data_IF_199196994572
#
_entry.id   IF_199196994572
#
_cell.length_a   1.000
_cell.length_b   1.000
_cell.length_c   1.000
_cell.angle_alpha   90.00
_cell.angle_beta   90.00
_cell.angle_gamma   90.00
#
_symmetry.space_group_name_H-M   'P 1'
#
loop_
_entity.id
_entity.type
_entity.pdbx_description
1 polymer ?
#
# COMPACT_ATOMS: atom_id res chain seq x y z
N UNK A 1 35.45 48.01 0.62
CA UNK A 1 34.37 48.24 -0.46
C UNK A 1 34.38 47.56 -1.37
N UNK A 2 35.31 46.40 -1.92
CA UNK A 2 34.92 45.29 -2.99
C UNK A 2 34.62 44.02 -2.35
N UNK A 3 34.09 44.07 -1.29
CA UNK A 3 34.24 42.57 -0.90
C UNK A 3 32.85 42.58 -0.83
N UNK A 4 31.72 43.67 -0.53
CA UNK A 4 30.37 43.66 0.32
C UNK A 4 29.50 44.04 -1.09
N UNK A 5 30.16 44.45 -2.36
CA UNK A 5 29.09 44.43 -3.45
C UNK A 5 29.30 42.90 -4.02
N UNK A 6 29.88 41.76 -3.39
CA UNK A 6 30.10 40.68 -4.55
C UNK A 6 29.17 39.62 -3.62
N UNK A 7 29.18 40.01 -2.45
CA UNK A 7 28.40 39.13 -1.49
C UNK A 7 26.70 39.45 -2.19
N UNK A 8 26.63 40.53 -1.96
CA UNK A 8 25.03 41.49 -2.72
C UNK A 8 24.47 41.19 -3.80
N UNK A 9 25.50 40.72 -4.68
CA UNK A 9 25.11 40.18 -6.06
C UNK A 9 24.79 38.87 -6.11
N UNK A 10 25.86 37.65 -5.14
CA UNK A 10 25.43 36.30 -5.07
C UNK A 10 24.39 36.22 -4.48
N UNK A 11 23.96 37.09 -3.34
CA UNK A 11 22.27 37.07 -2.54
C UNK A 11 21.71 36.98 -3.82
N UNK A 12 21.46 37.98 -4.68
CA UNK A 12 20.44 38.36 -5.44
C UNK A 12 20.75 37.78 -6.81
N UNK A 13 21.45 36.71 -7.00
CA UNK A 13 21.61 35.39 -8.06
C UNK A 13 21.09 34.76 -7.54
N UNK A 14 21.19 33.92 -6.09
CA UNK A 14 20.57 33.03 -5.18
C UNK A 14 18.78 33.20 -4.85
N UNK A 15 18.83 34.79 -5.05
CA UNK A 15 17.07 35.11 -4.94
C UNK A 15 16.53 34.77 -6.32
N UNK A 16 17.14 34.76 -7.01
CA UNK A 16 16.75 35.25 -8.15
C UNK A 16 16.72 33.67 -9.32
N UNK A 17 17.62 32.56 -8.52
CA UNK A 17 17.36 31.32 -8.88
C UNK A 17 17.03 30.35 -7.96
N UNK A 18 16.09 30.83 -6.85
CA UNK A 18 15.47 30.21 -6.23
C UNK A 18 13.68 30.96 -6.81
N UNK A 19 13.74 32.10 -6.94
CA UNK A 19 12.39 32.58 -7.58
C UNK A 19 12.23 31.90 -9.05
N UNK A 20 13.42 31.48 -9.89
CA UNK A 20 13.00 30.74 -10.92
C UNK A 20 12.84 29.45 -10.64
N UNK A 21 13.04 28.58 -9.61
CA UNK A 21 13.27 27.22 -9.59
C UNK A 21 11.47 27.01 -8.63
N UNK A 22 11.39 28.39 -8.24
CA UNK A 22 9.34 28.51 -7.80
C UNK A 22 8.91 28.90 -8.93
N UNK A 23 8.96 29.01 -10.52
CA UNK A 23 8.00 29.35 -11.15
C UNK A 23 8.35 27.76 -12.11
N UNK A 24 8.14 26.50 -11.04
CA UNK A 24 7.73 25.20 -11.54
C UNK A 24 6.80 24.97 -12.97
N UNK A 25 7.48 24.57 -13.99
CA UNK A 25 6.51 24.50 -15.27
C UNK A 25 4.60 23.87 -14.62
N UNK A 26 3.89 24.91 -14.62
CA UNK A 26 2.48 24.66 -14.91
C UNK A 26 2.78 23.59 -16.52
N UNK A 27 2.00 22.30 -16.71
CA UNK A 27 2.01 21.68 -17.61
C UNK A 27 0.55 22.70 -17.98
N UNK A 28 0.53 23.12 -19.04
CA UNK A 28 -1.05 24.48 -19.44
C UNK A 28 -1.81 22.93 -19.99
N UNK A 29 -3.23 22.96 -19.44
CA UNK A 29 -4.01 22.27 -20.74
C UNK A 29 -4.12 23.10 -21.53
N UNK A 30 -4.37 21.66 -22.39
CA UNK A 30 -4.13 22.41 -23.87
C UNK A 30 -5.29 21.89 -24.25
N UNK A 31 -5.92 22.79 -25.27
CA UNK A 31 -7.46 22.60 -26.41
C UNK A 31 -6.61 21.79 -27.37
N UNK A 32 -7.71 20.60 -27.55
CA UNK A 32 -7.12 19.54 -28.50
C UNK A 32 -7.85 19.90 -29.55
N UNK A 33 -9.43 20.41 -29.71
CA UNK A 33 -10.34 20.92 -30.41
C UNK A 33 -11.46 21.51 -29.70
N UNK A 34 -12.10 22.45 -31.23
CA UNK A 34 -13.28 23.44 -31.01
C UNK A 34 -13.90 23.69 -31.80
N UNK A 35 -15.12 22.66 -31.44
CA UNK A 35 -16.51 22.95 -33.01
C UNK A 35 -17.56 23.29 -31.96
N UNK A 36 -18.59 23.46 -33.49
CA UNK A 36 -20.36 24.05 -32.92
C UNK A 36 -20.84 22.71 -33.66
N UNK A 37 -21.84 22.38 -32.76
CA UNK A 37 -22.27 20.96 -33.20
C UNK A 37 -23.78 20.76 -32.97
N UNK A 38 -24.78 20.51 -33.53
CA UNK A 38 -26.28 20.81 -33.45
C UNK A 38 -26.43 19.31 -33.27
N UNK A 39 -27.20 19.26 -31.76
CA UNK A 39 -27.19 18.09 -30.58
C UNK A 39 -28.85 17.85 -30.99
N UNK A 40 -29.11 17.13 -31.83
CA UNK A 40 -30.82 16.79 -31.74
C UNK A 40 -31.30 15.36 -30.70
N UNK A 41 -32.12 15.64 -29.90
CA UNK A 41 -32.79 15.05 -29.05
C UNK A 41 -33.75 14.25 -29.32
N UNK A 42 -34.17 13.08 -29.29
CA UNK A 42 -35.54 12.72 -29.70
C UNK A 42 -36.01 11.75 -28.51
N UNK A 43 -36.50 13.09 -28.15
CA UNK A 43 -38.00 12.69 -26.24
C UNK A 43 -38.60 11.32 -26.35
N UNK A 44 -39.58 11.16 -27.26
CA UNK A 44 -41.10 10.51 -27.79
C UNK A 44 -40.56 9.50 -28.83
N UNK A 45 -41.61 8.68 -29.19
CA UNK A 45 -42.11 8.35 -30.71
C UNK A 45 -42.67 9.24 -31.93
N UNK A 46 -42.92 10.13 -31.26
CA UNK A 46 -43.09 11.25 -32.22
C UNK A 46 -41.85 11.97 -33.14
N UNK A 47 -42.48 12.10 -34.34
CA UNK A 47 -41.06 12.67 -35.19
C UNK A 47 -40.59 13.95 -35.11
N UNK A 48 -40.57 14.46 -33.92
CA UNK A 48 -40.42 16.41 -33.15
C UNK A 48 -39.10 16.03 -32.77
N UNK A 49 -37.97 16.36 -33.37
CA UNK A 49 -36.54 16.38 -32.68
C UNK A 49 -36.44 18.06 -31.97
N UNK A 50 -35.68 17.71 -30.76
CA UNK A 50 -35.74 18.79 -30.10
C UNK A 50 -34.30 18.90 -30.18
N UNK A 51 -33.74 20.01 -31.48
CA UNK A 51 -32.72 19.99 -31.71
C UNK A 51 -31.67 21.66 -31.13
N UNK A 52 -30.60 21.55 -30.32
CA UNK A 52 -29.76 22.52 -29.66
C UNK A 52 -28.39 22.69 -30.18
N UNK A 53 -28.05 24.03 -30.63
CA UNK A 53 -26.38 24.18 -30.72
C UNK A 53 -25.70 24.28 -29.98
N UNK A 54 -25.02 23.04 -29.91
CA UNK A 54 -23.55 23.30 -28.51
C UNK A 54 -21.92 24.10 -29.21
N UNK A 55 -21.54 24.17 -28.22
CA UNK A 55 -20.04 23.90 -28.75
C UNK A 55 -19.22 23.07 -28.00
N UNK A 56 -18.70 22.16 -28.54
CA UNK A 56 -17.92 21.05 -28.29
C UNK A 56 -16.42 21.34 -27.83
N UNK A 57 -15.78 21.27 -26.60
CA UNK A 57 -14.33 21.50 -26.28
C UNK A 57 -13.83 20.03 -26.01
N UNK A 58 -12.74 19.55 -26.86
CA UNK A 58 -11.75 18.81 -26.68
C UNK A 58 -10.69 19.33 -25.79
N UNK A 59 -10.21 18.67 -24.30
CA UNK A 59 -9.21 19.10 -23.63
C UNK A 59 -8.49 18.13 -23.18
N UNK A 60 -6.83 18.22 -22.97
CA UNK A 60 -6.15 17.47 -22.32
C UNK A 60 -5.77 18.13 -20.87
N UNK A 61 -5.96 17.35 -19.90
CA UNK A 61 -5.77 18.11 -18.43
C UNK A 61 -4.88 17.30 -18.17
N UNK A 62 -3.51 17.77 -17.88
CA UNK A 62 -2.03 17.11 -17.17
C UNK A 62 -2.62 16.75 -15.96
N UNK A 63 -2.05 15.95 -14.95
CA UNK A 63 -2.09 15.51 -14.04
C UNK A 63 -0.68 16.58 -13.46
N UNK A 64 -0.42 17.39 -12.23
CA UNK A 64 0.52 17.61 -12.22
C UNK A 64 1.66 16.60 -11.65
N UNK A 65 2.62 15.97 -11.72
CA UNK A 65 3.83 14.57 -11.15
C UNK A 65 4.18 15.97 -9.78
N UNK A 66 3.57 17.00 -9.85
CA UNK A 66 4.66 17.54 -8.19
C UNK A 66 3.25 18.11 -7.22
N UNK A 67 2.03 17.00 -7.67
CA UNK A 67 0.93 16.82 -6.77
C UNK A 67 0.08 18.15 -7.09
N UNK A 68 0.05 19.27 -7.41
CA UNK A 68 -0.52 20.13 -7.34
C UNK A 68 -1.58 20.16 -8.47
N UNK A 69 -2.61 21.33 -8.43
CA UNK A 69 -3.93 21.26 -8.89
C UNK A 69 -3.67 22.09 -10.36
N UNK A 70 -3.53 20.98 -11.48
CA UNK A 70 -3.69 22.29 -12.91
C UNK A 70 -4.66 23.06 -13.22
N UNK A 71 -4.93 24.34 -13.56
CA UNK A 71 -6.54 25.05 -13.73
C UNK A 71 -5.96 25.52 -15.03
N UNK A 72 -7.48 25.81 -15.87
CA UNK A 72 -7.87 26.06 -16.82
C UNK A 72 -9.13 27.69 -17.06
N UNK A 73 -8.80 28.86 -17.40
CA UNK A 73 -9.68 29.53 -17.46
C UNK A 73 -10.36 29.46 -18.93
N UNK A 74 -11.17 29.36 -19.06
CA UNK A 74 -12.20 29.34 -20.49
C UNK A 74 -13.49 30.57 -20.58
N UNK A 75 -13.38 31.61 -21.21
CA UNK A 75 -13.78 32.33 -20.96
C UNK A 75 -14.87 32.65 -22.79
N UNK A 76 -16.06 32.40 -22.42
CA UNK A 76 -17.25 32.36 -23.78
C UNK A 76 -17.56 34.19 -23.95
N UNK A 77 -16.92 34.72 -24.91
CA UNK A 77 -17.10 35.97 -25.39
C UNK A 77 -18.45 36.51 -26.09
N UNK A 78 -18.50 35.36 -27.15
CA UNK A 78 -20.20 35.56 -28.48
C UNK A 78 -20.82 34.27 -28.34
N UNK A 79 -22.39 35.19 -28.48
CA UNK A 79 -23.16 34.27 -28.60
C UNK A 79 -24.09 34.56 -29.91
N UNK A 80 -24.53 33.63 -30.89
CA UNK A 80 -25.66 34.26 -31.98
C UNK A 80 -26.82 33.74 -31.71
N UNK A 81 -27.45 34.88 -31.50
CA UNK A 81 -29.27 34.94 -31.58
C UNK A 81 -29.59 34.14 -32.73
N UNK A 82 -30.35 33.31 -32.92
CA UNK A 82 -31.29 32.76 -34.11
C UNK A 82 -32.60 33.64 -34.34
N UNK A 83 -32.20 34.89 -34.78
CA UNK A 83 -33.17 35.55 -35.97
C UNK A 83 -32.67 36.79 -36.27
N UNK A 84 -30.93 37.46 -36.16
CA UNK A 84 -30.84 38.38 -36.77
C UNK A 84 -29.60 38.27 -36.80
N UNK A 85 -28.75 39.05 -37.84
CA UNK A 85 -27.50 38.95 -38.25
C UNK A 85 -26.64 39.72 -36.61
N UNK A 86 -27.04 39.71 -36.04
CA UNK A 86 -26.49 41.17 -34.72
C UNK A 86 -25.93 39.80 -33.49
N UNK A 87 -24.32 40.04 -34.16
CA UNK A 87 -23.55 39.60 -32.98
C UNK A 87 -24.00 40.20 -31.35
N UNK A 88 -24.72 39.83 -30.60
CA UNK A 88 -24.25 39.81 -28.77
C UNK A 88 -23.43 39.34 -28.40
N UNK A 89 -22.37 40.67 -27.81
CA UNK A 89 -21.58 40.11 -26.82
C UNK A 89 -21.85 39.81 -25.42
N UNK A 90 -21.89 38.95 -25.10
CA UNK A 90 -22.26 38.27 -23.40
C UNK A 90 -21.83 39.84 -22.53
N UNK A 91 -22.55 40.26 -21.75
CA UNK A 91 -22.17 41.45 -20.97
C UNK A 91 -21.27 40.62 -20.10
N UNK A 92 -21.37 39.56 -19.27
CA UNK A 92 -20.25 38.89 -18.36
C UNK A 92 -20.47 37.38 -18.79
N UNK A 93 -19.09 36.64 -19.40
CA UNK A 93 -18.47 35.91 -19.64
C UNK A 93 -18.61 34.59 -18.62
N UNK A 94 -19.05 33.13 -19.19
CA UNK A 94 -19.16 32.24 -17.69
C UNK A 94 -17.98 32.02 -18.05
N UNK A 95 -16.77 32.17 -16.79
CA UNK A 95 -15.17 31.46 -16.45
C UNK A 95 -15.32 30.10 -16.36
N UNK A 96 -15.33 29.44 -16.82
CA UNK A 96 -14.84 27.57 -16.40
C UNK A 96 -13.49 27.40 -16.20
N UNK A 97 -13.41 27.34 -14.77
CA UNK A 97 -12.58 26.47 -14.28
C UNK A 97 -12.03 25.16 -14.00
N UNK A 98 -11.33 24.22 -14.68
CA UNK A 98 -10.85 22.92 -14.83
C UNK A 98 -9.83 22.48 -13.95
N UNK A 99 -9.74 21.90 -12.58
CA UNK A 99 -8.97 21.38 -11.60
C UNK A 99 -8.92 20.28 -11.43
N UNK A 100 -7.37 19.21 -12.41
CA UNK A 100 -7.45 17.89 -11.94
C UNK A 100 -6.36 17.64 -10.42
N UNK A 101 -6.90 16.51 -9.60
CA UNK A 101 -6.05 15.71 -8.51
C UNK A 101 -4.85 15.15 -9.06
N UNK A 102 -4.43 15.05 -8.16
CA UNK A 102 -2.87 14.03 -8.59
C UNK A 102 -3.12 12.72 -8.82
N UNK A 103 -2.80 12.24 -9.56
CA UNK A 103 -2.89 10.89 -9.74
C UNK A 103 -2.61 9.73 -8.85
N UNK A 104 -3.33 8.78 -8.40
CA UNK A 104 -2.49 7.52 -7.65
C UNK A 104 -3.15 6.10 -7.81
N UNK A 105 -2.36 5.01 -8.15
CA UNK A 105 -2.70 3.79 -8.75
C UNK A 105 -2.97 3.33 -6.94
N UNK A 106 -4.12 2.46 -7.60
CA UNK A 106 -5.05 2.12 -6.33
C UNK A 106 -4.97 0.43 -6.33
N UNK A 107 -4.73 -0.43 -5.35
CA UNK A 107 -4.50 -1.63 -5.68
C UNK A 107 -5.50 -2.58 -5.13
N UNK A 108 -6.26 -3.40 -5.46
CA UNK A 108 -7.09 -3.95 -4.73
C UNK A 108 -6.15 -4.90 -3.71
N UNK A 109 -6.51 -5.32 -2.55
CA UNK A 109 -5.64 -5.78 -1.02
C UNK A 109 -7.25 -7.06 -0.93
N UNK A 110 -6.37 -8.30 -0.89
CA UNK A 110 -6.84 -9.69 -0.30
C UNK A 110 -6.24 -10.04 0.81
N UNK A 111 -7.04 -10.09 1.61
CA UNK A 111 -6.89 -10.69 3.07
C UNK A 111 -6.25 -12.04 2.55
N UNK A 112 -5.02 -12.63 3.35
CA UNK A 112 -4.85 -14.29 3.04
C UNK A 112 -4.99 -14.64 4.98
N UNK A 113 -3.76 -13.94 5.63
CA UNK A 113 -3.45 -14.43 7.09
C UNK A 113 -2.86 -13.28 7.95
N UNK A 114 -2.39 -13.96 9.48
CA UNK A 114 -1.54 -13.53 9.99
C UNK A 114 -0.43 -14.13 9.95
N UNK A 115 0.39 -13.48 9.79
CA UNK A 115 2.02 -14.22 10.28
C UNK A 115 3.02 -13.59 11.49
N UNK A 116 3.55 -13.88 12.12
CA UNK A 116 4.33 -13.67 13.13
C UNK A 116 5.24 -12.71 12.69
N UNK A 117 6.54 -11.54 13.55
CA UNK A 117 7.26 -10.74 12.90
C UNK A 117 8.43 -11.89 12.87
N UNK A 118 8.78 -12.38 14.14
CA UNK A 118 9.61 -13.41 14.82
C UNK A 118 9.62 -14.16 15.68
N UNK A 119 9.31 -15.21 14.86
CA UNK A 119 9.16 -16.60 15.41
C UNK A 119 10.52 -16.79 16.02
N UNK A 120 10.22 -17.51 17.49
CA UNK A 120 11.84 -17.78 18.36
C UNK A 120 11.73 -19.14 18.87
N UNK A 121 12.71 -18.95 19.08
CA UNK A 121 12.91 -20.95 19.92
C UNK A 121 13.68 -20.62 20.81
N UNK A 122 12.70 -20.89 21.74
CA UNK A 122 13.34 -21.30 23.42
C UNK A 122 14.15 -22.69 23.37
N UNK A 123 14.99 -22.75 24.53
CA UNK A 123 15.22 -23.93 25.07
C UNK A 123 15.77 -24.38 26.41
N UNK A 124 15.00 -25.05 27.02
CA UNK A 124 15.08 -25.14 28.73
C UNK A 124 16.45 -26.46 29.17
N UNK A 125 17.01 -26.16 29.84
CA UNK A 125 18.08 -27.22 30.24
C UNK A 125 17.62 -28.29 31.75
N UNK A 126 17.17 -29.25 30.95
CA UNK A 126 16.03 -29.98 32.11
C UNK A 126 16.53 -31.42 32.22
N UNK A 127 15.90 -32.64 32.56
CA UNK A 127 16.26 -33.81 33.11
C UNK A 127 14.99 -34.45 32.98
N UNK A 128 14.87 -35.72 32.56
CA UNK A 128 14.21 -36.79 31.95
C UNK A 128 12.97 -35.97 31.10
N UNK A 129 13.36 -35.44 30.43
CA UNK A 129 12.60 -34.74 29.24
C UNK A 129 11.60 -35.18 28.56
N UNK A 130 10.13 -35.54 28.29
CA UNK A 130 9.73 -35.82 27.42
C UNK A 130 8.65 -34.98 26.83
N UNK A 131 7.93 -35.26 25.47
CA UNK A 131 7.34 -33.58 24.43
C UNK A 131 6.18 -34.34 25.76
N UNK A 132 5.64 -34.72 26.34
CA UNK A 132 4.34 -34.31 27.32
C UNK A 132 4.63 -34.05 28.49
N UNK A 133 5.65 -33.91 29.11
CA UNK A 133 6.07 -33.41 30.01
C UNK A 133 5.45 -32.02 30.30
N UNK A 134 5.37 -32.14 32.04
CA UNK A 134 4.36 -30.40 32.14
C UNK A 134 5.44 -29.69 32.39
N UNK A 135 4.85 -28.20 32.69
CA UNK A 135 5.50 -27.14 32.49
C UNK A 135 6.62 -27.47 34.22
N UNK A 136 6.41 -28.14 35.24
CA UNK A 136 7.65 -28.50 36.13
C UNK A 136 8.82 -29.00 35.22
N UNK A 137 8.72 -29.72 34.34
CA UNK A 137 10.10 -30.09 33.43
C UNK A 137 10.72 -29.53 32.61
N UNK A 138 9.60 -28.90 31.69
CA UNK A 138 9.96 -27.96 30.57
C UNK A 138 9.65 -26.84 30.51
N UNK A 139 9.07 -26.04 31.93
CA UNK A 139 8.96 -25.03 31.77
C UNK A 139 7.88 -23.88 30.78
N UNK A 140 8.54 -23.14 30.38
CA UNK A 140 8.28 -22.31 29.14
C UNK A 140 7.42 -23.08 27.76
N UNK A 141 8.26 -24.34 27.58
CA UNK A 141 8.12 -25.17 26.35
C UNK A 141 7.04 -26.11 26.67
N UNK A 142 6.05 -26.07 27.81
CA UNK A 142 4.62 -26.87 27.47
C UNK A 142 4.18 -26.57 26.51
N UNK A 143 3.52 -27.48 26.56
CA UNK A 143 2.39 -27.39 25.34
C UNK A 143 1.24 -26.60 25.82
N UNK A 144 0.93 -25.77 23.91
CA UNK A 144 0.23 -25.22 23.95
C UNK A 144 -1.56 -25.60 23.59
N UNK A 145 -2.30 -25.09 24.68
CA UNK A 145 -3.77 -25.48 24.80
C UNK A 145 -4.57 -24.16 24.02
N UNK A 146 -5.43 -24.59 23.20
CA UNK A 146 -6.33 -23.58 22.78
C UNK A 146 -7.58 -23.31 23.93
N UNK A 147 -8.37 -22.03 23.65
CA UNK A 147 -8.98 -21.19 24.53
C UNK A 147 -10.16 -22.14 24.99
N UNK A 148 -10.20 -23.42 24.23
CA UNK A 148 -11.20 -24.66 24.84
C UNK A 148 -10.52 -25.76 25.53
N UNK A 149 -9.10 -25.61 25.76
CA UNK A 149 -8.30 -26.36 26.72
C UNK A 149 -7.69 -27.40 25.79
N UNK A 150 -8.26 -27.32 24.37
CA UNK A 150 -7.62 -28.59 23.80
C UNK A 150 -6.28 -28.35 23.61
N UNK A 151 -5.27 -29.58 23.27
CA UNK A 151 -3.61 -29.36 23.20
C UNK A 151 -3.35 -28.90 22.07
N UNK A 152 -3.02 -28.25 21.38
CA UNK A 152 -2.09 -27.46 19.96
C UNK A 152 -1.66 -28.59 19.81
N UNK A 153 -1.66 -29.33 18.13
CA UNK A 153 -0.87 -30.16 17.41
C UNK A 153 0.01 -29.77 17.06
N UNK A 154 1.64 -30.67 17.70
CA UNK A 154 3.16 -30.21 17.25
C UNK A 154 3.51 -29.02 18.05
N UNK A 155 3.10 -28.67 19.18
CA UNK A 155 2.76 -27.86 20.33
C UNK A 155 4.13 -28.23 21.26
N UNK A 156 4.31 -29.52 21.31
CA UNK A 156 5.42 -30.38 22.07
C UNK A 156 6.56 -29.70 21.67
N UNK A 157 7.83 -29.88 23.17
CA UNK A 157 8.93 -29.59 22.84
C UNK A 157 9.38 -30.91 22.44
N UNK A 158 10.78 -30.58 21.50
CA UNK A 158 11.65 -31.65 20.97
C UNK A 158 12.68 -31.53 21.84
N UNK A 159 12.82 -32.96 22.75
CA UNK A 159 13.91 -33.35 23.33
C UNK A 159 15.26 -33.71 22.84
N UNK A 160 16.41 -32.72 23.10
CA UNK A 160 17.35 -33.60 22.53
C UNK A 160 18.55 -33.89 23.84
N UNK A 161 19.59 -34.71 23.77
CA UNK A 161 20.83 -35.63 24.67
C UNK A 161 21.21 -34.16 24.72
N UNK A 162 21.94 -33.86 25.89
CA UNK A 162 23.13 -33.56 26.16
C UNK A 162 24.36 -33.83 25.39
N UNK A 163 25.08 -32.85 25.34
CA UNK A 163 26.61 -33.04 24.60
C UNK A 163 26.65 -31.86 24.40
N UNK A 164 28.17 -31.47 23.57
CA UNK A 164 28.98 -30.45 23.04
C UNK A 164 28.76 -30.38 21.41
N UNK A 165 28.62 -31.44 20.81
CA UNK A 165 28.51 -31.51 19.39
C UNK A 165 26.61 -31.57 19.38
N UNK A 166 26.05 -30.64 20.48
CA UNK A 166 24.71 -30.71 19.69
C UNK A 166 24.16 -29.39 19.46
N UNK A 167 23.07 -29.05 19.10
CA UNK A 167 21.94 -27.64 18.89
C UNK A 167 22.25 -26.60 20.04
N UNK A 168 22.14 -27.04 21.38
CA UNK A 168 22.75 -26.28 22.50
C UNK A 168 23.77 -27.36 23.01
N UNK A 169 25.18 -26.26 23.44
CA UNK A 169 25.88 -27.25 24.04
C UNK A 169 25.69 -27.52 25.35
N UNK A 170 25.29 -28.43 26.07
CA UNK A 170 25.36 -28.85 27.24
C UNK A 170 25.90 -29.65 28.19
N UNK A 171 26.52 -29.68 29.67
CA UNK A 171 27.19 -30.54 29.99
C UNK A 171 26.12 -31.77 30.81
N UNK A 172 26.27 -32.94 30.33
CA UNK A 172 25.91 -34.81 30.96
C UNK A 172 25.70 -34.27 32.54
N UNK A 173 26.46 -33.75 32.84
CA UNK A 173 27.21 -34.20 34.37
C UNK A 173 27.60 -35.63 34.73
N UNK A 174 27.75 -35.88 35.88
CA UNK A 174 27.72 -36.93 36.94
C UNK A 174 27.04 -37.79 36.88
N UNK A 175 28.11 -39.12 36.66
CA UNK A 175 27.05 -40.89 36.83
C UNK A 175 26.12 -40.62 38.09
N UNK A 176 26.45 -40.36 39.24
CA UNK A 176 25.73 -40.56 40.02
C UNK A 176 24.50 -39.68 40.29
N UNK A 177 24.81 -38.45 39.65
CA UNK A 177 23.24 -37.37 39.08
C UNK A 177 22.36 -37.99 37.88
N UNK A 178 22.76 -38.50 36.78
CA UNK A 178 22.14 -39.41 36.02
C UNK A 178 21.12 -40.70 36.78
N UNK A 179 21.61 -41.19 37.84
CA UNK A 179 21.40 -42.35 38.39
C UNK A 179 20.00 -41.82 39.57
N UNK A 180 20.33 -40.88 40.43
CA UNK A 180 19.47 -39.80 40.98
C UNK A 180 18.07 -39.26 40.60
N UNK A 181 18.85 -38.39 39.31
CA UNK A 181 17.76 -37.47 39.01
C UNK A 181 17.40 -37.47 37.81
N UNK A 182 17.94 -38.74 36.87
CA UNK A 182 17.73 -38.81 35.84
C UNK A 182 18.29 -38.29 34.24
N UNK A 183 18.37 -38.56 33.12
CA UNK A 183 19.12 -37.98 32.08
C UNK A 183 18.85 -36.83 31.74
N UNK A 184 20.10 -35.77 32.00
CA UNK A 184 19.88 -34.35 31.50
C UNK A 184 19.65 -34.50 30.13
N UNK A 185 18.55 -33.76 29.39
CA UNK A 185 18.41 -33.51 28.22
C UNK A 185 18.20 -31.50 28.18
N UNK A 186 17.79 -30.94 26.95
CA UNK A 186 17.63 -29.80 26.23
C UNK A 186 16.39 -30.16 25.73
N UNK A 187 15.08 -29.27 26.25
CA UNK A 187 13.89 -28.87 25.57
C UNK A 187 14.10 -27.83 24.80
N UNK A 188 13.61 -27.83 23.57
CA UNK A 188 13.74 -27.40 22.09
C UNK A 188 12.01 -26.70 22.25
N UNK A 189 11.67 -25.57 22.06
CA UNK A 189 10.33 -25.18 21.18
C UNK A 189 10.66 -23.71 20.61
N UNK A 190 9.12 -23.96 20.04
CA UNK A 190 8.77 -22.12 18.72
C UNK A 190 8.04 -21.71 19.48
N UNK A 191 8.17 -20.56 20.14
CA UNK A 191 6.99 -19.62 20.77
C UNK A 191 6.88 -18.35 19.36
N UNK A 192 5.75 -18.14 19.89
CA UNK A 192 5.87 -16.44 18.31
C UNK A 192 5.49 -15.64 19.61
N UNK A 193 6.33 -14.83 20.37
CA UNK A 193 5.81 -13.70 21.58
C UNK A 193 5.76 -12.27 20.79
N UNK A 194 6.35 -11.98 19.97
CA UNK A 194 6.62 -10.82 19.22
C UNK A 194 5.56 -10.64 18.55
N UNK A 195 5.02 -9.23 17.93
CA UNK A 195 4.03 -8.55 17.13
C UNK A 195 3.61 -9.32 15.79
N UNK A 196 2.20 -9.38 15.43
CA UNK A 196 1.61 -9.99 14.16
C UNK A 196 1.55 -9.26 13.36
N UNK A 197 1.47 -9.62 12.11
CA UNK A 197 1.21 -9.17 10.81
C UNK A 197 0.16 -9.44 9.32
N UNK A 198 -0.20 -8.85 9.04
CA UNK A 198 -1.19 -9.08 8.20
C UNK A 198 -0.69 -9.56 7.01
N UNK A 199 -1.36 -10.31 6.14
CA UNK A 199 -0.65 -10.70 5.01
C UNK A 199 -1.58 -10.17 3.88
N UNK A 200 -1.45 -9.28 2.97
CA UNK A 200 -2.58 -9.16 1.66
C UNK A 200 -1.86 -9.62 0.08
N UNK A 201 -2.84 -10.39 -0.53
CA UNK A 201 -2.35 -10.42 -1.76
C UNK A 201 -2.62 -9.06 -2.46
N UNK A 202 -2.14 -8.87 -3.68
CA UNK A 202 -2.39 -7.58 -4.21
C UNK A 202 -2.56 -8.33 -5.70
N UNK A 203 -4.07 -7.29 -6.37
CA UNK A 203 -4.69 -7.65 -6.89
C UNK A 203 -4.68 -6.75 -8.29
N UNK A 204 -5.67 -6.36 -9.07
CA UNK A 204 -5.55 -5.43 -9.92
C UNK A 204 -5.47 -3.99 -9.60
N UNK A 205 -4.48 -3.25 -10.41
CA UNK A 205 -4.30 -1.64 -10.53
C UNK A 205 -5.18 -1.15 -11.05
N UNK A 206 -5.99 -0.17 -10.10
CA UNK A 206 -6.63 1.37 -11.09
C UNK A 206 -6.00 2.48 -10.63
N UNK A 207 -6.35 3.72 -11.49
CA UNK A 207 -5.97 5.01 -11.56
C UNK A 207 -7.20 5.47 -11.31
N UNK A 208 -6.27 6.30 -10.05
CA UNK A 208 -7.46 7.24 -9.14
C UNK A 208 -7.02 8.67 -9.22
N UNK A 209 -8.06 9.41 -9.64
CA UNK A 209 -8.17 10.86 -9.46
C UNK A 209 -9.44 11.62 -9.60
N UNK A 210 -9.57 13.05 -9.58
CA UNK A 210 -10.76 13.42 -9.62
C UNK A 210 -10.41 14.75 -10.43
N UNK A 211 -11.33 15.20 -11.69
CA UNK A 211 -11.32 16.23 -11.98
C UNK A 211 -12.66 16.72 -11.97
N UNK A 212 -12.53 18.52 -11.10
CA UNK A 212 -13.34 19.67 -10.50
C UNK A 212 -13.50 20.42 -11.41
N UNK A 213 -14.47 20.88 -11.91
CA UNK A 213 -14.76 21.75 -13.23
C UNK A 213 -15.90 22.75 -12.71
N UNK A 214 -15.19 24.10 -11.91
CA UNK A 214 -16.03 25.12 -11.84
C UNK A 214 -16.53 25.85 -12.46
N UNK A 215 -17.83 26.41 -13.23
CA UNK A 215 -18.45 27.14 -13.94
C UNK A 215 -19.13 28.41 -12.93
N UNK A 216 -18.14 29.47 -13.29
CA UNK A 216 -18.47 30.84 -12.66
C UNK A 216 -20.25 31.37 -13.45
N UNK A 217 -20.94 31.97 -13.05
CA UNK A 217 -22.02 32.55 -14.02
C UNK A 217 -22.20 33.74 -13.10
N UNK A 218 -22.83 34.58 -13.57
CA UNK A 218 -22.74 36.45 -12.68
C UNK A 218 -23.88 36.34 -11.60
N UNK A 219 -24.68 34.79 -11.36
CA UNK A 219 -25.54 34.84 -10.80
C UNK A 219 -24.94 33.62 -9.77
N UNK A 220 -24.51 32.63 -10.15
CA UNK A 220 -24.88 31.38 -9.49
C UNK A 220 -23.16 30.42 -10.01
N UNK A 221 -22.36 29.92 -9.05
CA UNK A 221 -21.66 29.07 -9.37
C UNK A 221 -22.03 27.40 -9.24
N UNK A 222 -21.82 27.11 -10.36
CA UNK A 222 -21.99 25.24 -10.03
C UNK A 222 -20.66 24.70 -10.45
N UNK A 223 -20.46 23.48 -9.85
CA UNK A 223 -19.34 22.92 -9.22
C UNK A 223 -19.68 21.21 -10.05
N UNK A 224 -18.64 20.67 -10.67
CA UNK A 224 -18.94 19.64 -11.44
C UNK A 224 -17.79 18.77 -11.14
N UNK A 225 -17.85 17.42 -10.74
CA UNK A 225 -17.04 16.48 -10.40
C UNK A 225 -17.31 15.08 -10.86
N UNK A 226 -15.81 14.70 -11.68
CA UNK A 226 -15.77 13.57 -12.76
C UNK A 226 -14.40 12.97 -11.94
N UNK A 227 -14.56 11.58 -12.66
CA UNK A 227 -13.23 10.58 -12.03
C UNK A 227 -13.93 8.97 -13.24
N UNK A 228 -12.30 8.40 -12.79
CA UNK A 228 -12.62 6.90 -13.41
C UNK A 228 -13.89 6.72 -12.82
N UNK A 229 -14.31 6.49 -11.85
CA UNK A 229 -15.59 5.75 -11.20
C UNK A 229 -16.87 6.62 -11.54
N UNK A 230 -16.94 7.72 -11.83
CA UNK A 230 -17.63 8.31 -12.63
C UNK A 230 -17.85 9.11 -13.40
N UNK A 231 -18.00 9.15 -14.81
CA UNK A 231 -17.04 9.71 -16.00
C UNK A 231 -18.24 10.82 -16.50
N UNK A 232 -19.29 10.70 -16.35
CA UNK A 232 -20.34 11.62 -16.60
C UNK A 232 -21.39 12.61 -15.64
N UNK A 233 -20.69 13.96 -16.32
CA UNK A 233 -21.69 14.52 -15.07
C UNK A 233 -21.99 15.75 -15.84
N UNK A 234 -23.13 16.52 -15.41
CA UNK A 234 -24.16 17.36 -16.07
C UNK A 234 -24.14 18.50 -14.93
N UNK A 235 -23.80 20.08 -15.25
CA UNK A 235 -24.42 20.62 -14.57
C UNK A 235 -25.97 20.97 -14.08
N UNK A 236 -26.47 21.56 -12.89
CA UNK A 236 -27.73 21.68 -12.24
C UNK A 236 -28.36 22.23 -13.53
N UNK A 237 -27.85 23.36 -14.06
CA UNK A 237 -28.89 23.98 -15.17
C UNK A 237 -28.81 23.46 -16.28
N UNK A 238 -28.08 22.66 -16.84
CA UNK A 238 -27.97 21.69 -18.30
C UNK A 238 -26.90 22.68 -18.95
N UNK A 239 -26.23 23.39 -18.81
CA UNK A 239 -25.22 24.22 -19.36
C UNK A 239 -24.11 23.45 -19.83
N UNK A 240 -23.75 23.04 -18.73
CA UNK A 240 -22.43 22.16 -19.05
C UNK A 240 -22.80 20.90 -18.70
N UNK A 241 -22.26 19.45 -19.86
CA UNK A 241 -22.09 18.49 -19.88
C UNK A 241 -20.60 17.99 -20.70
N UNK A 242 -20.22 17.27 -18.90
CA UNK A 242 -18.86 16.93 -18.85
C UNK A 242 -19.11 14.73 -19.02
N UNK A 243 -17.92 15.00 -20.15
CA UNK A 243 -17.48 13.30 -20.19
C UNK A 243 -16.02 12.91 -20.22
N UNK A 244 -15.93 12.09 -19.27
CA UNK A 244 -14.22 11.76 -19.41
C UNK A 244 -14.02 10.55 -20.33
N UNK A 245 -13.42 10.27 -21.46
CA UNK A 245 -13.29 9.62 -22.77
C UNK A 245 -12.11 8.38 -21.63
N UNK A 246 -10.82 8.65 -21.40
CA UNK A 246 -10.27 8.24 -21.15
C UNK A 246 -8.81 8.59 -20.76
N UNK A 247 -7.85 8.21 -20.67
CA UNK A 247 -6.60 9.12 -20.19
C UNK A 247 -5.63 8.75 -21.36
N UNK A 248 -4.57 9.67 -21.50
CA UNK A 248 -3.76 9.53 -22.85
C UNK A 248 -2.83 8.53 -21.54
N UNK A 249 -1.91 7.39 -22.42
CA UNK A 249 -0.82 6.60 -21.70
C UNK A 249 0.67 7.52 -21.61
N UNK A 250 0.44 7.48 -20.15
CA UNK A 250 1.89 7.64 -19.61
C UNK A 250 3.17 7.00 -20.78
N UNK A 251 4.25 7.75 -20.58
CA UNK A 251 5.54 7.07 -20.88
C UNK A 251 6.15 6.43 -19.72
N UNK A 252 5.66 6.24 -18.67
CA UNK A 252 6.46 5.67 -17.89
C UNK A 252 5.42 4.68 -16.96
N UNK A 253 5.59 3.26 -17.29
CA UNK A 253 4.80 2.24 -16.71
C UNK A 253 4.96 2.55 -14.96
N UNK A 254 3.80 2.40 -14.47
CA UNK A 254 3.34 2.12 -13.00
C UNK A 254 3.88 1.07 -13.28
N UNK A 255 4.25 0.32 -11.54
CA UNK A 255 4.74 -0.62 -11.68
C UNK A 255 3.42 -1.66 -11.18
N UNK A 256 3.61 -2.95 -11.57
CA UNK A 256 2.78 -3.98 -10.64
C UNK A 256 3.52 -4.88 -9.79
N UNK A 257 2.58 -5.56 -8.87
CA UNK A 257 3.03 -5.69 -7.79
C UNK A 257 2.39 -7.63 -7.40
N UNK A 258 1.92 -7.95 -8.82
CA UNK A 258 1.49 -9.08 -9.02
C UNK A 258 2.19 -10.50 -8.15
N UNK A 259 3.67 -10.51 -8.45
CA UNK A 259 4.25 -11.45 -7.53
C UNK A 259 5.05 -10.95 -6.26
N UNK A 260 3.87 -10.10 -5.60
CA UNK A 260 4.52 -9.59 -4.13
C UNK A 260 3.22 -10.05 -3.19
N UNK A 261 3.66 -9.90 -1.54
CA UNK A 261 2.99 -9.69 -1.07
C UNK A 261 2.90 -9.00 -0.13
N UNK A 262 1.63 -7.79 0.26
CA UNK A 262 2.01 -6.64 1.60
C UNK A 262 2.27 -6.94 2.64
N UNK A 263 2.67 -6.81 3.30
CA UNK A 263 2.62 -6.99 4.82
C UNK A 263 2.59 -5.68 5.71
N UNK A 264 1.95 -5.67 6.85
CA UNK A 264 1.03 -4.42 7.50
C UNK A 264 1.23 -4.84 8.71
N UNK A 265 1.91 -4.18 10.00
CA UNK A 265 1.88 -4.30 11.02
C UNK A 265 -0.03 -4.87 11.70
N UNK A 266 -0.06 -5.76 12.36
CA UNK A 266 -1.15 -6.05 13.00
C UNK A 266 -1.77 -5.36 14.19
N UNK A 267 -3.07 -4.46 13.57
CA UNK A 267 -3.46 -3.14 14.58
C UNK A 267 -5.31 -3.96 14.94
N UNK A 268 -4.61 -4.83 16.00
CA UNK A 268 -5.69 -5.67 17.00
C UNK A 268 -6.18 -6.39 16.84
N UNK A 269 -7.09 -7.15 17.20
CA UNK A 269 -7.29 -8.67 16.74
C UNK A 269 -6.68 -9.60 15.55
N UNK A 270 -6.84 -10.88 16.01
CA UNK A 270 -6.65 -11.90 14.38
C UNK A 270 -7.77 -11.84 13.30
N UNK A 271 -7.32 -11.69 12.05
CA UNK A 271 -8.05 -11.53 11.23
C UNK A 271 -7.80 -10.17 9.98
N UNK A 272 -9.03 -10.16 9.85
CA UNK A 272 -9.12 -9.19 8.16
C UNK A 272 -9.00 -7.80 9.31
N UNK A 273 -8.48 -6.93 9.06
CA UNK A 273 -8.60 -5.57 9.78
C UNK A 273 -9.22 -4.80 9.14
N UNK A 274 -10.46 -3.75 10.08
CA UNK A 274 -11.04 -2.75 9.53
C UNK A 274 -10.25 -1.57 8.80
N UNK A 275 -9.00 -1.49 9.62
CA UNK A 275 -7.95 -0.33 9.02
C UNK A 275 -6.78 -0.67 9.30
N UNK A 276 -6.04 -0.32 7.97
CA UNK A 276 -5.16 -0.88 7.58
C UNK A 276 -3.75 0.01 8.31
N UNK A 277 -4.19 1.45 9.08
CA UNK A 277 -3.19 1.77 9.94
C UNK A 277 -2.68 3.11 8.94
N UNK A 278 -1.44 3.95 9.55
CA UNK A 278 -1.18 4.93 8.80
C UNK A 278 0.64 5.74 9.28
N UNK A 279 0.70 3.83 9.75
CA UNK A 279 2.24 4.06 9.52
C UNK A 279 3.18 2.91 8.86
N UNK A 280 3.61 3.55 7.54
CA UNK A 280 3.62 3.19 6.33
C UNK A 280 5.16 2.41 6.43
N UNK A 281 6.14 3.17 7.73
CA UNK A 281 7.64 2.74 7.88
C UNK A 281 7.85 1.47 7.98
N UNK A 282 6.93 0.39 8.59
CA UNK A 282 6.92 -0.93 9.17
C UNK A 282 6.04 -1.63 7.70
N UNK A 283 5.47 -1.01 6.53
CA UNK A 283 4.71 -2.29 5.51
C UNK A 283 6.32 -2.41 4.65
N UNK A 284 5.85 -3.95 4.37
CA UNK A 284 6.79 -4.18 3.54
C UNK A 284 6.32 -5.10 2.18
N UNK A 285 7.11 -4.79 1.44
CA UNK A 285 6.05 -5.46 0.10
C UNK A 285 7.63 -6.76 0.14
N UNK A 286 6.67 -7.96 -0.01
CA UNK A 286 8.04 -9.15 -0.05
C UNK A 286 7.26 -9.90 -1.14
N UNK A 287 8.32 -10.71 -1.71
CA UNK A 287 8.23 -11.57 -3.28
C UNK A 287 7.56 -13.04 -2.65
N UNK A 288 6.22 -13.03 -3.33
CA UNK A 288 5.05 -14.46 -2.77
C UNK A 288 6.32 -15.89 -2.41
N UNK A 289 7.27 -16.09 -3.02
CA UNK A 289 8.20 -17.04 -2.94
C UNK A 289 8.84 -17.45 -1.66
N UNK A 290 8.94 -16.19 -0.92
CA UNK A 290 9.78 -15.98 0.45
C UNK A 290 8.29 -16.41 1.40
N UNK A 291 7.27 -16.58 1.10
CA UNK A 291 6.20 -17.11 2.12
C UNK A 291 5.81 -18.71 2.28
N UNK A 292 5.48 -19.22 3.13
CA UNK A 292 4.92 -20.81 3.39
C UNK A 292 3.77 -20.18 3.97
N UNK A 293 2.63 -20.60 3.11
CA UNK A 293 0.96 -20.04 3.28
C UNK A 293 0.55 -21.50 4.69
N UNK A 294 0.92 -22.81 4.40
CA UNK A 294 0.91 -23.96 4.84
C UNK A 294 1.71 -24.24 6.40
N UNK A 295 2.91 -23.60 5.99
CA UNK A 295 3.81 -23.54 7.41
C UNK A 295 4.69 -24.32 7.61
N UNK A 296 4.88 -25.41 6.56
CA UNK A 296 5.70 -26.70 6.49
C UNK A 296 7.11 -26.21 5.81
N UNK A 297 7.25 -25.10 5.60
CA UNK A 297 8.76 -25.17 4.90
C UNK A 297 9.27 -24.10 6.01
N UNK A 298 10.76 -25.09 6.13
CA UNK A 298 11.69 -23.96 6.70
C UNK A 298 12.44 -22.87 6.34
N UNK A 299 12.62 -21.91 6.46
CA UNK A 299 13.39 -20.50 6.56
C UNK A 299 12.53 -19.98 5.64
N UNK A 300 11.61 -19.90 5.59
CA UNK A 300 10.10 -19.14 5.31
C UNK A 300 9.61 -18.59 5.92
N UNK A 301 8.67 -17.26 5.57
CA UNK A 301 7.62 -16.50 6.28
C UNK A 301 6.75 -17.11 6.25
N UNK A 302 6.17 -17.41 7.79
CA UNK A 302 5.20 -18.00 8.14
C UNK A 302 5.59 -19.50 9.07
N UNK A 303 6.69 -19.82 8.75
CA UNK A 303 7.15 -21.20 9.32
C UNK A 303 6.15 -21.45 10.28
N UNK A 304 5.73 -23.08 10.90
CA UNK A 304 4.76 -23.32 11.55
C UNK A 304 5.56 -24.08 12.43
N UNK A 305 4.69 -24.87 13.36
CA UNK A 305 5.63 -26.29 14.47
C UNK A 305 5.70 -27.28 13.26
N UNK A 306 4.99 -27.73 12.63
CA UNK A 306 5.24 -29.04 11.93
C UNK A 306 6.90 -28.72 11.24
N UNK A 307 6.97 -28.16 10.09
CA UNK A 307 8.43 -27.43 9.62
C UNK A 307 9.29 -27.37 10.77
N UNK A 308 9.04 -26.84 12.01
CA UNK A 308 10.35 -26.89 13.09
C UNK A 308 10.51 -28.12 13.58
N UNK A 309 9.39 -28.87 14.01
CA UNK A 309 9.90 -30.24 14.99
C UNK A 309 10.55 -31.21 13.66
N UNK A 310 9.96 -31.19 12.83
CA UNK A 310 10.05 -32.06 11.53
C UNK A 310 11.46 -31.96 10.82
N UNK A 311 12.55 -31.37 11.24
CA UNK A 311 13.71 -30.62 10.97
C UNK A 311 14.29 -31.99 10.91
N UNK A 312 15.38 -32.61 9.54
CA UNK A 312 16.06 -33.69 9.72
C UNK A 312 17.40 -33.40 10.29
N UNK A 313 18.12 -33.71 11.06
CA UNK A 313 18.77 -33.95 12.40
C UNK A 313 18.79 -32.89 13.75
N UNK A 314 17.36 -32.85 13.72
CA UNK A 314 16.90 -31.48 14.73
C UNK A 314 17.82 -31.17 15.75
N UNK A 315 18.46 -32.15 16.53
CA UNK A 315 19.39 -32.38 17.82
C UNK A 315 21.17 -31.70 17.74
N UNK A 316 21.34 -31.86 16.10
CA UNK A 316 22.17 -31.93 15.53
C UNK A 316 22.76 -30.45 14.62
N UNK A 317 21.75 -30.20 14.37
CA UNK A 317 21.34 -28.92 13.68
C UNK A 317 21.61 -27.61 14.62
N UNK A 318 22.26 -26.36 14.12
CA UNK A 318 22.52 -25.30 14.75
C UNK A 318 21.23 -25.04 15.45
N UNK A 319 21.37 -24.08 16.48
CA UNK A 319 20.60 -23.16 17.30
C UNK A 319 19.77 -22.33 16.45
N UNK A 320 18.27 -22.03 16.11
CA UNK A 320 17.89 -21.11 15.26
C UNK A 320 17.38 -21.97 13.92
N UNK A 321 17.94 -22.77 14.01
CA UNK A 321 17.83 -23.38 12.05
C UNK A 321 16.21 -23.78 12.15
N UNK A 322 15.60 -23.16 11.08
CA UNK A 322 14.41 -23.45 10.46
C UNK A 322 13.90 -22.09 10.50
N UNK A 323 14.42 -21.30 11.52
CA UNK A 323 13.82 -19.47 11.81
C UNK A 323 14.47 -18.23 10.65
N UNK A 324 15.14 -18.80 10.04
CA UNK A 324 15.84 -17.87 9.25
C UNK A 324 14.56 -16.94 8.43
N UNK A 325 15.29 -16.26 7.61
CA UNK A 325 14.49 -15.29 6.26
C UNK A 325 12.92 -15.02 7.02
N UNK A 326 12.92 -14.12 8.41
CA UNK A 326 11.27 -14.02 8.89
C UNK A 326 11.59 -12.34 8.33
N UNK A 327 10.53 -11.88 8.76
CA UNK A 327 10.00 -10.63 8.55
C UNK A 327 11.27 -9.67 9.62
N UNK A 328 11.46 -10.16 10.46
CA UNK A 328 12.47 -9.36 11.24
C UNK A 328 14.17 -9.14 10.39
N UNK A 329 14.50 -10.65 9.60
CA UNK A 329 15.69 -10.28 9.09
C UNK A 329 15.41 -9.48 7.81
N UNK A 330 14.43 -9.22 6.96
CA UNK A 330 14.24 -7.98 6.61
C UNK A 330 13.86 -7.10 6.87
N UNK A 331 13.89 -6.37 7.65
CA UNK A 331 13.19 -5.05 8.22
C UNK A 331 14.66 -4.59 8.66
N UNK A 332 15.69 -5.69 9.88
CA UNK A 332 17.05 -4.77 10.05
C UNK A 332 18.15 -5.09 8.53
N UNK A 333 18.10 -5.88 7.81
CA UNK A 333 18.48 -5.72 6.09
C UNK A 333 18.34 -4.28 5.94
N UNK A 334 16.91 -4.03 5.65
CA UNK A 334 16.91 -2.83 5.35
C UNK A 334 17.01 -1.80 6.24
N UNK A 335 17.22 -1.72 7.60
CA UNK A 335 17.60 -0.68 8.15
C UNK A 335 18.93 -0.24 8.42
N UNK A 336 19.91 -1.61 7.67
CA UNK A 336 21.07 -1.85 7.92
C UNK A 336 21.80 -1.00 6.46
N UNK A 337 21.04 -1.42 5.09
CA UNK A 337 20.93 -0.27 4.07
C UNK A 337 20.51 1.20 3.97
N UNK A 338 20.10 1.51 5.05
CA UNK A 338 19.38 3.01 5.24
C UNK A 338 20.28 3.56 5.84
N UNK A 339 21.15 2.91 7.04
CA UNK A 339 22.38 3.67 7.47
C UNK A 339 23.34 3.87 7.18
#
# INVERSE_FOLDING_TARGET
KNFQNSTMKLLVLLLFFTLFLLLQYSSPIQILSKSRLQKCEKVSESNSLNCTNKIIIDLAVPSESSGNEASLVAEIVEVEENSSSNMRTLRVPPVITINKSAAYALYELTYIRDIAYKPQEFYVNTRKCQPDAGADVVQICERLRDENGHIIENTQPTCCPCGDQRRVPSSCGNFFDKMTKGKKNTAHCLRFPDDWFHVFGIGQRSVGFSIRIDVKKQSQNSEVIVGPDNRTATSSDNFLRVNLIGDYVGYTDIPSFDDLYLVIPRQGGPGQPQNLGSNFSMWMLLERVRFTLDGVECNKIGVGYDAFNAQPDFCSAPFWSCLHNQLWNFWDADQNRIS
#
